data_IF_764100372614
#
_entry.id   IF_764100372614
#
_cell.length_a   1.000
_cell.length_b   1.000
_cell.length_c   1.000
_cell.angle_alpha   90.00
_cell.angle_beta   90.00
_cell.angle_gamma   90.00
#
_symmetry.space_group_name_H-M   'P 1'
#
loop_
_entity.id
_entity.type
_entity.pdbx_description
1 polymer ?
#
# COMPACT_ATOMS: atom_id res chain seq x y z
N UNK A 1 22.62 11.74 -10.62
CA UNK A 1 21.86 11.23 -8.92
C UNK A 1 20.85 10.39 -9.13
N UNK A 2 20.85 9.51 -8.23
CA UNK A 2 19.70 9.00 -8.10
C UNK A 2 18.45 8.59 -7.92
N UNK A 3 17.57 8.31 -8.88
CA UNK A 3 16.12 8.89 -8.31
C UNK A 3 15.67 8.45 -7.52
N UNK A 4 15.02 8.92 -6.47
CA UNK A 4 14.24 8.69 -5.03
C UNK A 4 13.49 7.51 -5.61
N UNK A 5 12.51 7.98 -6.92
CA UNK A 5 11.19 7.00 -7.14
C UNK A 5 11.99 5.41 -6.93
N UNK A 6 12.84 5.28 -8.34
CA UNK A 6 13.46 3.75 -8.48
C UNK A 6 13.32 3.17 -7.43
N UNK A 7 14.73 3.80 -6.34
CA UNK A 7 15.28 4.02 -5.00
C UNK A 7 14.71 2.86 -4.07
N UNK A 8 13.00 3.74 -4.13
CA UNK A 8 11.84 3.33 -2.97
C UNK A 8 11.16 2.35 -3.43
N UNK A 9 11.03 2.55 -4.34
CA UNK A 9 10.05 1.60 -5.59
C UNK A 9 10.68 -0.05 -5.19
N UNK A 10 11.74 -0.08 -5.55
CA UNK A 10 12.70 -1.35 -5.00
C UNK A 10 12.72 -1.74 -3.72
N UNK A 11 12.97 -0.50 -3.05
CA UNK A 11 13.48 -1.21 -1.43
C UNK A 11 11.62 -1.25 -0.84
N UNK A 12 10.57 -0.47 -1.23
CA UNK A 12 9.56 -1.10 -0.98
C UNK A 12 8.30 -2.59 -1.11
N UNK A 13 9.33 -2.72 -2.69
CA UNK A 13 8.72 -4.17 -3.12
C UNK A 13 9.60 -5.36 -2.23
N UNK A 14 10.93 -5.33 -2.45
CA UNK A 14 11.66 -6.35 -1.21
C UNK A 14 11.15 -6.28 -0.12
N UNK A 15 10.88 -5.24 0.68
CA UNK A 15 10.24 -5.25 2.06
C UNK A 15 8.91 -6.42 1.95
N UNK A 16 8.05 -6.05 1.66
CA UNK A 16 6.54 -6.24 0.96
C UNK A 16 6.46 -7.88 0.45
N UNK A 17 7.90 -8.13 -0.14
CA UNK A 17 7.82 -9.49 -0.66
C UNK A 17 8.74 -9.80 0.17
N UNK A 18 9.15 -9.66 1.39
CA UNK A 18 10.01 -10.50 2.50
C UNK A 18 11.25 -10.79 1.70
N UNK A 19 11.87 -10.28 0.70
CA UNK A 19 13.49 -10.35 0.04
C UNK A 19 14.10 -9.41 1.01
N UNK A 20 13.59 -8.44 1.74
CA UNK A 20 14.40 -7.18 2.93
C UNK A 20 13.80 -7.71 3.52
N UNK A 21 14.67 -8.13 4.97
CA UNK A 21 14.01 -7.87 6.38
C UNK A 21 15.65 -7.32 7.04
N UNK A 22 14.58 -5.53 7.52
CA UNK A 22 15.39 -4.50 8.33
C UNK A 22 16.22 -4.77 9.53
N UNK A 23 17.76 -4.63 9.60
CA UNK A 23 18.48 -5.24 10.74
C UNK A 23 18.11 -4.71 11.77
N UNK A 24 18.08 -4.91 13.23
CA UNK A 24 17.02 -4.39 14.19
C UNK A 24 17.61 -2.62 14.63
N UNK A 25 18.79 -2.27 14.08
CA UNK A 25 19.45 -1.29 14.06
C UNK A 25 18.55 -0.52 12.90
N UNK A 26 18.60 -0.49 11.68
CA UNK A 26 17.79 -0.29 10.79
C UNK A 26 16.67 -0.25 11.25
N UNK A 27 15.79 -0.91 11.87
CA UNK A 27 14.31 -1.04 12.07
C UNK A 27 14.01 0.15 13.62
N UNK A 28 15.24 0.47 14.09
CA UNK A 28 15.30 1.52 15.52
C UNK A 28 14.79 3.09 14.80
N UNK A 29 16.33 3.37 13.63
CA UNK A 29 16.29 4.14 13.16
C UNK A 29 15.37 4.64 12.52
N UNK A 30 14.19 3.62 11.85
CA UNK A 30 13.32 3.95 10.79
C UNK A 30 11.75 4.24 11.73
N UNK A 31 12.15 3.54 13.09
CA UNK A 31 11.07 4.16 14.24
C UNK A 31 11.40 5.28 15.02
N UNK A 32 12.35 5.82 14.80
CA UNK A 32 12.91 7.34 15.64
C UNK A 32 12.39 8.18 14.47
N UNK A 33 12.91 7.87 12.85
CA UNK A 33 12.81 9.23 11.63
C UNK A 33 11.12 8.86 11.30
N UNK A 34 10.46 7.66 11.65
CA UNK A 34 8.47 7.72 11.40
C UNK A 34 8.17 8.69 12.59
N UNK A 35 8.67 8.50 13.76
CA UNK A 35 8.13 9.45 14.75
C UNK A 35 8.37 11.30 15.08
N UNK A 36 9.62 11.11 14.09
CA UNK A 36 9.52 12.72 14.12
C UNK A 36 9.31 13.08 12.73
N UNK A 37 8.78 12.72 11.64
CA UNK A 37 7.42 12.87 10.37
C UNK A 37 6.59 13.52 11.04
N UNK A 38 6.47 12.33 12.13
CA UNK A 38 4.55 12.69 12.60
C UNK A 38 4.51 13.93 13.54
N UNK A 39 5.53 13.93 14.54
CA UNK A 39 5.62 15.24 14.95
C UNK A 39 5.76 16.57 14.90
N UNK A 40 6.31 16.70 13.26
CA UNK A 40 6.31 17.97 12.69
C UNK A 40 4.83 18.63 12.01
N UNK A 41 3.62 17.76 11.97
CA UNK A 41 3.05 17.69 11.07
C UNK A 41 1.71 18.11 11.89
N UNK A 42 1.79 18.54 13.61
CA UNK A 42 0.43 18.63 14.47
C UNK A 42 -0.58 17.42 13.99
N UNK A 43 -1.59 17.63 15.23
CA UNK A 43 -2.33 16.82 15.26
C UNK A 43 -3.27 16.58 13.91
N UNK A 44 -4.00 17.66 13.12
CA UNK A 44 -4.71 17.08 11.95
C UNK A 44 -4.07 16.90 10.79
N UNK A 45 -2.96 16.32 10.68
CA UNK A 45 -2.04 16.15 9.62
C UNK A 45 -1.37 14.58 9.65
N UNK A 46 -2.40 13.97 10.01
CA UNK A 46 -1.63 12.45 10.53
C UNK A 46 -0.77 11.85 8.73
N UNK A 47 0.08 12.44 8.12
CA UNK A 47 0.44 12.08 6.42
C UNK A 47 1.41 13.16 5.85
N UNK A 48 1.55 14.27 6.46
CA UNK A 48 2.36 15.47 5.42
C UNK A 48 3.25 15.97 6.20
N UNK A 49 3.87 15.35 7.50
CA UNK A 49 5.19 16.10 7.93
C UNK A 49 6.60 15.65 6.89
N UNK A 50 7.28 16.35 6.86
CA UNK A 50 8.15 16.18 5.94
C UNK A 50 9.30 15.78 7.03
N UNK A 51 10.30 14.88 6.37
CA UNK A 51 11.80 14.45 6.92
C UNK A 51 12.54 15.82 7.01
N UNK A 52 13.30 16.07 8.19
CA UNK A 52 14.10 17.14 7.34
C UNK A 52 15.21 16.56 7.13
N UNK A 53 16.45 17.45 6.41
CA UNK A 53 17.59 16.89 6.58
C UNK A 53 18.65 16.57 7.37
N UNK A 54 18.32 17.73 8.70
CA UNK A 54 18.87 17.18 9.94
C UNK A 54 18.96 15.62 10.58
N UNK A 55 17.42 15.36 10.56
CA UNK A 55 16.94 14.13 11.15
C UNK A 55 17.70 12.72 10.03
N UNK A 56 17.46 13.34 9.11
CA UNK A 56 18.04 12.18 7.78
C UNK A 56 19.62 11.99 8.26
N UNK A 57 20.24 13.70 8.35
CA UNK A 57 21.99 13.28 8.93
C UNK A 57 22.40 12.63 9.88
N UNK A 58 21.20 12.72 11.08
CA UNK A 58 21.16 12.28 12.43
C UNK A 58 21.70 10.80 12.08
N UNK A 59 20.31 10.60 11.60
CA UNK A 59 20.11 8.85 11.11
C UNK A 59 21.40 8.11 10.13
N UNK A 60 21.84 9.14 9.39
CA UNK A 60 22.43 8.26 8.94
C UNK A 60 24.36 8.29 9.38
N UNK A 61 24.64 9.12 11.03
CA UNK A 61 25.45 9.06 11.18
C UNK A 61 26.03 7.91 11.78
N UNK A 62 27.29 7.24 11.51
CA UNK A 62 28.48 6.15 11.97
C UNK A 62 28.32 6.01 12.96
N UNK A 63 27.41 4.63 13.52
CA UNK A 63 27.45 4.17 14.96
C UNK A 63 28.99 3.44 14.92
N UNK A 64 29.83 3.83 16.29
CA UNK A 64 30.95 3.03 15.96
C UNK A 64 30.84 1.20 16.24
N UNK A 65 29.91 0.79 16.34
CA UNK A 65 29.68 -0.51 16.79
C UNK A 65 29.17 -1.69 15.51
N UNK A 66 28.60 -1.42 14.61
CA UNK A 66 27.71 -2.02 13.66
C UNK A 66 27.76 -2.06 12.03
N UNK A 67 29.11 -2.29 11.68
CA UNK A 67 29.03 -2.26 9.89
C UNK A 67 29.80 -0.95 9.12
N UNK A 68 29.02 0.10 10.17
CA UNK A 68 28.52 1.36 8.88
C UNK A 68 27.06 1.41 8.37
N UNK A 69 27.14 2.61 8.02
CA UNK A 69 25.79 3.19 7.20
C UNK A 69 25.87 2.78 6.31
N UNK A 70 27.45 2.15 5.60
CA UNK A 70 27.20 1.49 4.02
C UNK A 70 26.76 0.19 4.28
N UNK A 71 26.24 -0.36 5.28
CA UNK A 71 25.68 -1.72 4.77
C UNK A 71 24.11 -1.64 5.05
N UNK A 72 23.40 -0.14 5.19
CA UNK A 72 22.17 -0.50 5.29
C UNK A 72 21.54 0.06 3.55
N UNK A 73 20.54 -0.87 3.39
CA UNK A 73 19.87 -0.41 2.43
C UNK A 73 18.76 0.38 1.98
N UNK A 74 18.40 0.85 3.73
CA UNK A 74 17.65 2.79 3.34
C UNK A 74 18.90 3.88 3.51
N UNK A 75 19.91 3.33 3.55
CA UNK A 75 20.75 4.72 3.03
C UNK A 75 21.11 5.63 1.77
N UNK A 76 20.53 4.77 0.75
CA UNK A 76 20.76 5.16 -0.47
C UNK A 76 19.70 6.02 -0.69
N UNK A 77 18.23 5.41 -0.02
CA UNK A 77 17.06 5.85 0.00
C UNK A 77 17.00 7.05 0.26
N UNK A 78 17.22 7.04 1.71
CA UNK A 78 17.60 8.42 2.89
C UNK A 78 18.84 9.61 2.08
N UNK A 79 19.71 9.21 1.32
CA UNK A 79 20.73 9.92 0.78
C UNK A 79 20.09 10.76 -0.26
N UNK A 80 19.12 10.42 -0.96
CA UNK A 80 18.46 10.71 -2.11
C UNK A 80 17.08 11.63 -1.77
N UNK A 81 16.66 11.14 -0.54
CA UNK A 81 15.44 11.67 -0.26
C UNK A 81 15.26 13.64 -0.34
N UNK A 82 16.27 14.30 -0.23
CA UNK A 82 15.99 15.65 -0.44
C UNK A 82 15.25 16.01 -1.40
N UNK A 83 16.03 15.37 -2.82
CA UNK A 83 16.45 15.68 -4.16
C UNK A 83 14.78 15.23 -4.90
N UNK A 84 14.40 14.18 -3.93
CA UNK A 84 13.03 13.51 -4.47
C UNK A 84 11.88 14.59 -4.45
N UNK A 85 10.88 14.41 -5.24
CA UNK A 85 9.50 14.81 -5.31
C UNK A 85 8.41 14.33 -4.17
N UNK A 86 7.38 15.17 -4.04
CA UNK A 86 6.75 14.96 -2.81
C UNK A 86 6.22 13.10 -2.62
N UNK A 87 5.75 12.71 -4.09
CA UNK A 87 5.48 11.18 -4.22
C UNK A 87 6.06 10.44 -3.92
N UNK A 88 7.26 10.46 -4.27
CA UNK A 88 8.86 9.45 -3.40
C UNK A 88 8.75 9.95 -2.37
N UNK A 89 9.02 10.87 -1.83
CA UNK A 89 9.05 11.21 -0.40
C UNK A 89 7.98 10.23 0.37
N UNK A 90 6.84 10.26 0.30
CA UNK A 90 5.91 10.25 0.41
C UNK A 90 5.39 8.61 0.54
N UNK A 91 6.12 7.74 -0.52
CA UNK A 91 6.45 6.03 -0.60
C UNK A 91 7.48 5.95 0.83
N UNK A 92 8.37 6.34 0.56
CA UNK A 92 9.75 6.32 1.62
C UNK A 92 9.03 6.89 3.10
N UNK A 93 8.42 7.50 3.65
CA UNK A 93 7.44 7.84 5.02
C UNK A 93 6.80 6.52 5.23
N UNK A 94 5.72 6.16 4.34
CA UNK A 94 5.22 4.81 4.28
C UNK A 94 5.99 3.30 4.24
N UNK A 95 7.24 3.18 3.84
CA UNK A 95 7.95 2.62 4.06
C UNK A 95 8.63 2.81 5.48
N UNK A 96 9.21 3.78 5.95
CA UNK A 96 9.54 4.16 7.39
C UNK A 96 8.59 3.89 8.37
N UNK A 97 7.28 3.96 8.59
CA UNK A 97 6.33 3.73 9.29
C UNK A 97 6.03 2.28 9.13
N UNK A 98 5.72 1.58 7.89
CA UNK A 98 5.52 -0.23 7.65
C UNK A 98 6.53 -0.40 8.62
N UNK A 99 8.04 -0.15 8.35
CA UNK A 99 9.34 -0.93 9.22
C UNK A 99 8.93 -0.33 10.82
N UNK A 100 8.81 0.26 11.16
CA UNK A 100 8.07 1.28 12.94
C UNK A 100 7.46 0.22 13.52
N UNK A 101 6.62 -0.10 12.54
CA UNK A 101 5.65 -0.95 13.43
C UNK A 101 5.37 -2.19 13.13
N UNK A 102 6.20 -3.24 12.11
CA UNK A 102 6.09 -4.20 11.73
C UNK A 102 6.17 -5.76 12.83
N UNK A 103 6.86 -4.77 14.03
CA UNK A 103 6.85 -5.85 15.44
C UNK A 103 5.32 -5.57 16.08
N UNK A 104 4.18 -4.73 15.63
CA UNK A 104 3.07 -4.63 16.55
C UNK A 104 2.50 -6.48 17.08
N UNK A 105 2.39 -6.96 18.40
CA UNK A 105 1.44 -8.01 18.18
C UNK A 105 0.70 -8.48 17.36
N UNK A 106 0.47 -9.93 16.32
CA UNK A 106 -0.72 -9.90 15.99
C UNK A 106 -0.75 -10.35 14.28
N UNK A 107 0.28 -9.11 14.00
CA UNK A 107 0.05 -8.85 12.38
C UNK A 107 1.24 -9.64 12.07
N UNK A 108 0.43 -10.66 11.11
CA UNK A 108 1.25 -11.75 10.64
C UNK A 108 2.46 -11.18 9.55
N UNK A 109 3.75 -11.38 9.19
CA UNK A 109 4.41 -10.78 8.31
C UNK A 109 3.65 -10.40 7.09
N UNK A 110 4.33 -9.46 5.99
CA UNK A 110 3.50 -8.62 5.24
C UNK A 110 4.09 -9.43 4.27
N UNK A 111 4.99 -10.34 3.72
CA UNK A 111 4.79 -11.43 2.88
C UNK A 111 4.10 -12.35 2.18
N UNK A 112 3.20 -12.80 4.00
CA UNK A 112 2.54 -13.52 3.74
C UNK A 112 0.20 -13.13 3.65
N UNK A 113 0.95 -11.83 3.54
CA UNK A 113 -0.42 -10.83 3.45
C UNK A 113 -0.58 -9.88 2.15
N UNK A 114 0.87 -9.97 1.29
CA UNK A 114 0.53 -8.84 -0.07
C UNK A 114 0.88 -10.19 -1.19
N UNK A 115 -0.47 -9.97 -2.09
CA UNK A 115 -0.10 -11.08 -3.24
C UNK A 115 0.05 -9.90 -4.71
N UNK A 116 0.86 -10.51 -5.84
CA UNK A 116 0.77 -9.56 -6.55
C UNK A 116 0.19 -10.50 -8.03
N UNK A 117 -0.41 -10.11 -8.79
CA UNK A 117 -0.37 -10.70 -9.91
C UNK A 117 0.32 -11.71 -10.96
N UNK A 118 0.73 -12.84 -10.81
CA UNK A 118 -1.03 -13.82 -10.97
C UNK A 118 -0.62 -15.13 -9.45
N UNK A 119 -0.05 -14.40 -9.01
CA UNK A 119 -0.11 -15.35 -7.75
C UNK A 119 -1.38 -15.51 -6.62
N UNK A 120 -1.94 -16.96 -6.63
CA UNK A 120 -3.14 -16.99 -5.94
C UNK A 120 -3.42 -16.99 -4.33
N UNK A 121 -4.06 -15.95 -4.15
CA UNK A 121 -4.48 -16.41 -2.17
C UNK A 121 -4.99 -17.48 -1.94
N UNK A 122 -4.96 -18.29 -1.72
CA UNK A 122 -5.64 -19.87 -1.41
C UNK A 122 -5.70 -20.40 0.49
N UNK A 123 -5.12 -19.09 0.86
CA UNK A 123 -5.86 -18.72 2.27
C UNK A 123 -7.46 -18.75 2.88
N UNK A 124 -7.70 -19.42 3.65
CA UNK A 124 -9.19 -18.91 4.54
C UNK A 124 -9.16 -18.28 5.33
N UNK A 125 -7.70 -18.17 6.40
CA UNK A 125 -7.32 -18.32 8.18
C UNK A 125 -6.91 -16.36 7.98
N UNK A 126 -6.93 -15.81 6.77
CA UNK A 126 -5.74 -15.04 6.68
C UNK A 126 -6.72 -13.36 6.13
N UNK A 127 -7.41 -13.16 7.12
CA UNK A 127 -7.97 -11.75 7.29
C UNK A 127 -8.98 -11.58 6.30
N UNK A 128 -9.63 -10.00 6.36
CA UNK A 128 -10.29 -9.87 4.83
C UNK A 128 -9.40 -9.45 3.85
N UNK A 129 -9.92 -9.40 2.47
CA UNK A 129 -9.07 -9.10 1.50
C UNK A 129 -9.68 -7.85 0.64
N UNK A 130 -8.26 -7.52 0.30
CA UNK A 130 -8.48 -6.04 0.00
C UNK A 130 -8.06 -5.76 -1.57
N UNK A 131 -8.83 -5.31 -2.61
CA UNK A 131 -8.49 -5.35 -3.95
C UNK A 131 -7.77 -4.31 -4.10
N UNK A 132 -6.93 -3.96 -5.03
CA UNK A 132 -6.05 -2.38 -5.43
C UNK A 132 -6.34 -1.96 -7.09
N UNK A 133 -7.55 -1.75 -6.62
CA UNK A 133 -8.15 -1.58 -8.48
C UNK A 133 -7.98 -0.04 -8.40
N UNK A 134 -7.58 0.41 -9.90
CA UNK A 134 -7.07 1.93 -10.82
C UNK A 134 -6.05 1.63 -11.44
N UNK A 135 -5.59 2.74 -11.99
CA UNK A 135 -4.23 3.54 -12.81
C UNK A 135 -3.06 2.03 -12.43
N UNK A 136 -2.67 1.60 -13.44
CA UNK A 136 -1.40 0.66 -13.76
C UNK A 136 -0.82 1.12 -14.47
N UNK A 137 -0.75 1.11 -15.81
CA UNK A 137 -0.07 1.67 -16.75
C UNK A 137 0.17 3.21 -17.07
N UNK A 138 1.01 3.94 -17.44
CA UNK A 138 1.34 5.54 -17.27
C UNK A 138 1.07 5.99 -15.99
N UNK A 139 1.24 5.26 -14.75
CA UNK A 139 0.95 5.95 -13.54
C UNK A 139 2.36 5.35 -12.71
N UNK A 140 2.55 6.66 -11.67
CA UNK A 140 3.58 5.76 -10.55
C UNK A 140 2.96 4.25 -9.65
N UNK A 141 3.88 3.81 -8.96
CA UNK A 141 2.82 2.25 -8.51
C UNK A 141 2.91 3.09 -6.98
N UNK A 142 1.63 3.50 -7.34
CA UNK A 142 0.68 3.77 -6.07
C UNK A 142 0.41 2.99 -5.19
N UNK A 143 0.51 1.18 -5.50
CA UNK A 143 -0.05 0.42 -4.99
C UNK A 143 0.83 -0.07 -4.00
N UNK A 144 2.37 0.09 -4.17
CA UNK A 144 3.09 0.20 -3.04
C UNK A 144 2.42 0.97 -1.68
N UNK A 145 2.16 2.18 -1.93
CA UNK A 145 2.09 3.34 -0.83
C UNK A 145 0.73 2.39 0.04
N UNK A 146 0.04 2.26 -0.93
CA UNK A 146 -1.59 1.79 -0.36
C UNK A 146 -1.17 0.28 0.14
N UNK A 147 -0.38 -0.60 0.00
CA UNK A 147 -0.03 -1.45 0.43
C UNK A 147 0.61 -1.96 1.70
N UNK A 148 1.79 -1.03 1.68
CA UNK A 148 2.18 -0.29 2.99
C UNK A 148 1.45 -0.26 3.86
N UNK A 149 0.48 0.94 3.60
CA UNK A 149 -0.53 1.63 4.63
C UNK A 149 -1.35 0.88 5.15
N UNK A 150 -1.87 0.02 4.26
CA UNK A 150 -3.06 -0.76 4.50
C UNK A 150 -2.07 -2.47 5.58
N UNK A 151 -1.37 -2.29 5.21
CA UNK A 151 -0.77 -3.63 6.12
C UNK A 151 -0.38 -3.19 7.46
N UNK A 152 0.34 -2.23 7.43
CA UNK A 152 0.47 -1.08 8.57
C UNK A 152 -0.46 -1.24 9.72
N UNK A 153 -1.61 -1.14 9.36
CA UNK A 153 -3.12 -0.71 10.14
C UNK A 153 -4.09 -2.35 10.41
N UNK A 154 -4.25 -2.78 9.62
CA UNK A 154 -5.47 -3.71 9.33
C UNK A 154 -4.57 -5.32 9.14
N UNK A 155 -5.29 -6.52 9.40
CA UNK A 155 -5.05 -7.31 8.91
C UNK A 155 -5.50 -8.18 7.65
N UNK A 156 -5.46 -6.85 6.64
CA UNK A 156 -5.94 -7.26 5.51
C UNK A 156 -4.94 -8.12 5.15
N UNK A 157 -5.33 -9.15 3.77
CA UNK A 157 -4.90 -9.89 2.84
C UNK A 157 -4.43 -8.24 1.31
N UNK A 158 -3.60 -7.68 0.97
CA UNK A 158 -3.18 -7.09 -0.14
C UNK A 158 -3.54 -8.07 -1.63
N UNK A 159 -4.59 -7.45 -2.49
CA UNK A 159 -4.33 -8.38 -3.85
C UNK A 159 -4.08 -7.26 -4.48
N UNK A 160 -3.00 -7.54 -5.20
CA UNK A 160 -2.47 -5.94 -6.16
C UNK A 160 -2.31 -6.62 -7.35
N UNK A 161 -3.02 -5.82 -8.81
CA UNK A 161 -3.22 -6.51 -10.11
C UNK A 161 -1.82 -5.94 -10.57
N UNK A 162 -0.84 -4.79 -10.41
CA UNK A 162 -0.03 -4.33 -10.66
C UNK A 162 1.58 -5.22 -9.92
N UNK A 163 1.89 -6.39 -10.77
CA UNK A 163 3.28 -6.82 -11.56
C UNK A 163 4.33 -5.95 -11.04
N UNK A 164 5.22 -6.53 -10.21
CA UNK A 164 6.62 -5.85 -10.64
C UNK A 164 7.15 -6.57 -11.96
N UNK A 165 6.95 -7.39 -12.73
CA UNK A 165 7.20 -7.99 -14.22
C UNK A 165 6.33 -8.38 -14.80
N UNK A 166 5.61 -7.74 -15.73
CA UNK A 166 4.76 -7.79 -16.66
C UNK A 166 5.35 -8.42 -17.82
N UNK A 167 5.02 -9.85 -18.16
CA UNK A 167 5.60 -10.42 -20.12
C UNK A 167 5.20 -10.26 -21.20
N UNK A 168 5.29 -8.31 -21.45
CA UNK A 168 4.67 -7.94 -22.03
C UNK A 168 4.65 -8.57 -23.76
N UNK A 169 5.49 -9.15 -23.68
CA UNK A 169 5.18 -10.19 -25.17
C UNK A 169 4.99 -11.62 -25.10
N UNK A 170 4.45 -11.99 -23.93
CA UNK A 170 3.55 -13.46 -24.17
C UNK A 170 2.52 -13.08 -24.80
N UNK A 171 1.95 -13.92 -25.42
CA UNK A 171 0.47 -14.36 -26.04
C UNK A 171 -0.47 -14.78 -24.95
N UNK A 172 0.19 -15.30 -23.81
CA UNK A 172 -1.54 -16.07 -22.53
C UNK A 172 -0.83 -14.32 -21.31
N UNK A 173 0.08 -13.42 -21.26
CA UNK A 173 0.10 -12.79 -20.27
C UNK A 173 -1.17 -11.72 -20.35
N UNK A 174 -1.88 -11.18 -20.85
CA UNK A 174 -2.77 -10.36 -20.99
C UNK A 174 -4.11 -11.33 -20.84
N UNK A 175 -4.31 -12.78 -21.12
CA UNK A 175 -5.73 -13.39 -20.58
C UNK A 175 -5.42 -13.97 -19.19
N UNK A 176 -4.42 -13.89 -18.90
CA UNK A 176 -4.12 -14.38 -17.25
C UNK A 176 -4.11 -13.62 -16.45
N UNK A 177 -3.55 -12.25 -16.71
CA UNK A 177 -4.26 -10.66 -16.21
C UNK A 177 -5.41 -10.52 -15.92
N UNK A 178 -6.05 -10.33 -16.91
CA UNK A 178 -7.66 -10.45 -17.00
C UNK A 178 -8.29 -11.18 -16.11
N UNK A 179 -7.99 -12.62 -16.32
CA UNK A 179 -8.62 -13.30 -15.85
C UNK A 179 -8.20 -13.63 -13.99
N UNK A 180 -7.26 -13.42 -13.52
CA UNK A 180 -6.56 -13.09 -12.39
C UNK A 180 -7.48 -11.91 -11.67
N UNK A 181 -7.72 -10.79 -12.51
CA UNK A 181 -7.86 -9.30 -11.76
C UNK A 181 -9.30 -9.78 -11.38
N UNK A 182 -10.04 -10.36 -12.29
CA UNK A 182 -11.67 -10.54 -12.59
C UNK A 182 -11.87 -11.40 -11.13
N UNK A 183 -10.77 -12.66 -11.07
CA UNK A 183 -11.24 -13.61 -9.82
C UNK A 183 -11.20 -13.12 -8.63
N UNK A 184 -9.78 -12.17 -8.34
CA UNK A 184 -9.38 -11.43 -7.26
C UNK A 184 -10.11 -10.29 -6.92
N UNK A 185 -10.94 -9.69 -7.86
CA UNK A 185 -11.37 -8.70 -7.54
C UNK A 185 -13.36 -8.57 -6.82
N UNK A 186 -13.62 -9.96 -7.52
CA UNK A 186 -14.82 -10.69 -6.93
C UNK A 186 -14.58 -11.24 -5.75
N UNK A 187 -13.55 -11.88 -5.66
CA UNK A 187 -13.30 -12.68 -4.05
C UNK A 187 -13.30 -11.58 -3.06
N UNK A 188 -12.59 -10.25 -3.68
CA UNK A 188 -12.18 -9.03 -2.60
C UNK A 188 -13.21 -8.90 -1.10
N UNK A 189 -13.09 -8.54 0.20
CA UNK A 189 -13.73 -8.21 1.09
C UNK A 189 -14.06 -7.21 0.56
N UNK A 190 -13.42 -6.15 0.47
CA UNK A 190 -13.69 -4.65 -0.15
C UNK A 190 -12.79 -4.32 -1.26
N UNK A 191 -13.12 -3.27 -2.20
CA UNK A 191 -12.12 -2.75 -3.36
C UNK A 191 -11.69 -1.23 -3.16
N UNK A 192 -10.40 -1.18 -2.93
CA UNK A 192 -10.34 0.33 -2.82
C UNK A 192 -9.86 0.73 -4.06
N UNK A 193 -9.98 1.75 -4.68
CA UNK A 193 -10.64 2.55 -6.38
C UNK A 193 -9.56 3.81 -6.04
N UNK A 194 -8.11 3.68 -7.02
CA UNK A 194 -7.39 4.75 -6.66
C UNK A 194 -7.27 5.56 -8.23
N UNK A 195 -7.56 6.65 -8.53
CA UNK A 195 -7.39 7.22 -9.80
C UNK A 195 -6.22 8.29 -9.67
N UNK A 196 -4.91 7.95 -10.19
CA UNK A 196 -3.91 8.88 -9.89
C UNK A 196 -4.03 9.78 -11.33
N UNK A 197 -3.64 11.06 -11.19
CA UNK A 197 -3.26 11.92 -12.40
C UNK A 197 -2.53 11.33 -13.20
N UNK A 198 -2.41 11.38 -14.48
CA UNK A 198 -1.81 11.49 -15.73
C UNK A 198 -1.74 10.49 -16.55
N UNK A 199 -3.24 9.44 -16.45
CA UNK A 199 -3.08 8.70 -17.30
C UNK A 199 -4.61 8.38 -17.18
N UNK A 200 -6.00 8.37 -17.75
CA UNK A 200 -7.34 7.64 -17.91
C UNK A 200 -7.01 6.06 -18.22
N UNK A 201 -7.69 5.97 -16.60
CA UNK A 201 -7.98 4.41 -16.75
C UNK A 201 -9.45 3.78 -16.93
N UNK A 202 -9.78 3.38 -18.33
CA UNK A 202 -11.10 3.00 -19.06
C UNK A 202 -11.12 1.31 -18.39
N UNK A 203 -10.33 0.54 -18.08
CA UNK A 203 -10.54 -0.75 -17.36
C UNK A 203 -10.97 -0.47 -15.74
N UNK A 204 -10.18 0.32 -15.02
CA UNK A 204 -10.50 0.65 -13.33
C UNK A 204 -11.81 1.31 -13.49
N UNK A 205 -11.99 2.45 -14.50
CA UNK A 205 -13.35 3.13 -14.73
C UNK A 205 -14.95 1.75 -14.91
N UNK A 206 -14.35 0.87 -15.74
CA UNK A 206 -15.59 0.24 -16.07
C UNK A 206 -15.77 -1.06 -15.12
N UNK A 207 -14.53 -1.19 -14.19
CA UNK A 207 -14.72 -2.16 -13.28
C UNK A 207 -15.31 -1.54 -11.79
N UNK A 208 -15.25 0.11 -11.90
CA UNK A 208 -16.28 1.17 -10.82
C UNK A 208 -17.35 0.44 -10.81
N UNK A 209 -17.86 0.75 -12.18
CA UNK A 209 -19.27 1.06 -12.40
C UNK A 209 -20.09 -0.48 -12.45
N UNK A 210 -19.53 -1.28 -12.90
CA UNK A 210 -19.75 -2.60 -12.11
C UNK A 210 -19.64 -3.29 -10.80
N UNK A 211 -18.75 -2.76 -9.98
CA UNK A 211 -19.00 -2.85 -9.04
C UNK A 211 -20.12 -2.16 -7.51
N UNK A 212 -20.19 -0.87 -8.47
CA UNK A 212 -20.70 0.50 -7.62
C UNK A 212 -22.50 -0.04 -7.82
N UNK A 213 -22.75 -0.70 -8.66
CA UNK A 213 -24.05 -0.91 -9.13
C UNK A 213 -24.45 -2.12 -8.32
N UNK A 214 -23.13 -3.22 -7.98
CA UNK A 214 -23.91 -4.66 -7.40
C UNK A 214 -23.64 -4.39 -5.90
N UNK A 215 -23.36 -3.85 -5.12
CA UNK A 215 -23.65 -2.73 -3.99
C UNK A 215 -22.41 -3.23 -3.48
N UNK A 216 -20.94 -4.07 -3.62
CA UNK A 216 -19.57 -4.19 -3.24
C UNK A 216 -19.12 -3.12 -2.60
N UNK A 217 -18.31 -3.55 -0.86
CA UNK A 217 -17.74 -2.48 -0.25
C UNK A 217 -16.81 -2.07 -0.82
N UNK A 218 -17.00 -0.36 -1.59
CA UNK A 218 -15.44 0.07 -2.45
C UNK A 218 -15.53 1.10 -1.24
N UNK A 219 -14.06 1.66 -1.55
CA UNK A 219 -13.73 2.96 -1.25
C UNK A 219 -13.03 3.54 -2.54
N UNK A 220 -13.28 4.89 -2.74
CA UNK A 220 -13.49 5.29 -3.87
C UNK A 220 -12.74 6.50 -3.96
N UNK A 221 -11.22 7.26 -4.28
CA UNK A 221 -10.09 8.31 -4.63
C UNK A 221 -9.56 8.22 -5.99
N UNK A 222 -10.14 9.96 -6.05
CA UNK A 222 -9.30 10.28 -7.41
C UNK A 222 -8.56 11.57 -7.52
N UNK A 223 -7.39 11.13 -7.79
CA UNK A 223 -6.09 12.55 -7.56
C UNK A 223 -7.28 14.06 -8.45
N UNK A 224 -7.16 14.96 -7.49
CA UNK A 224 -7.56 16.01 -7.96
C UNK A 224 -7.28 16.55 -9.33
N UNK A 225 -5.83 16.34 -9.94
CA UNK A 225 -5.46 16.65 -11.47
C UNK A 225 -6.05 14.93 -12.52
N UNK A 226 -6.72 14.08 -11.72
CA UNK A 226 -7.24 13.29 -12.55
C UNK A 226 -8.30 13.48 -13.65
N UNK A 227 -7.74 13.32 -14.82
CA UNK A 227 -8.68 13.88 -16.09
C UNK A 227 -10.31 13.40 -16.29
N UNK A 228 -10.68 12.54 -15.49
CA UNK A 228 -12.12 12.07 -15.91
C UNK A 228 -12.64 11.77 -14.17
N UNK A 229 -12.10 12.54 -13.51
CA UNK A 229 -12.51 13.15 -11.94
C UNK A 229 -14.03 13.38 -11.92
N UNK A 230 -14.01 14.52 -12.27
CA UNK A 230 -15.35 14.84 -12.78
C UNK A 230 -16.78 13.71 -13.08
N UNK A 231 -16.33 12.52 -14.08
CA UNK A 231 -16.93 11.72 -14.02
C UNK A 231 -17.73 10.65 -12.98
N UNK A 232 -16.38 10.73 -12.39
CA UNK A 232 -16.27 9.25 -11.01
C UNK A 232 -17.07 10.01 -10.01
N UNK A 233 -16.99 11.66 -9.70
CA UNK A 233 -17.42 12.24 -9.11
C UNK A 233 -19.24 12.05 -9.17
N UNK A 234 -19.46 12.70 -10.13
CA UNK A 234 -21.16 12.74 -11.00
C UNK A 234 -21.67 11.71 -11.47
N UNK A 235 -20.95 10.09 -11.74
CA UNK A 235 -21.39 8.87 -11.72
C UNK A 235 -22.02 8.20 -10.19
N UNK A 236 -20.70 8.32 -9.35
CA UNK A 236 -20.64 7.56 -7.92
C UNK A 236 -22.16 8.48 -7.36
N UNK A 237 -22.37 9.88 -7.43
CA UNK A 237 -23.30 10.62 -6.83
C UNK A 237 -24.94 10.11 -7.23
N UNK A 238 -24.56 9.70 -8.58
CA UNK A 238 -25.86 9.15 -8.83
C UNK A 238 -26.39 7.45 -8.55
N UNK A 239 -25.17 6.93 -8.57
CA UNK A 239 -25.46 5.44 -8.55
C UNK A 239 -25.18 4.59 -6.55
N UNK A 240 -24.36 5.76 -5.91
CA UNK A 240 -24.02 5.22 -4.49
C UNK A 240 -23.59 6.61 -4.06
N UNK A 241 -24.92 7.33 -3.52
CA UNK A 241 -25.10 8.85 -2.54
C UNK A 241 -24.21 8.78 -1.31
N UNK A 242 -23.89 7.69 -0.58
CA UNK A 242 -23.53 6.91 0.17
C UNK A 242 -21.96 7.28 0.40
N UNK A 243 -21.48 7.13 -0.76
CA UNK A 243 -20.09 7.17 -0.84
C UNK A 243 -19.12 8.70 -1.05
N UNK A 244 -18.04 9.02 -0.06
CA UNK A 244 -17.31 9.70 -0.24
C UNK A 244 -16.62 9.70 -1.54
N UNK A 245 -15.86 10.35 -2.14
CA UNK A 245 -14.97 10.46 -3.08
C UNK A 245 -13.52 10.95 -3.05
N UNK A 246 -13.06 10.52 -2.21
CA UNK A 246 -11.75 10.91 -1.61
C UNK A 246 -10.62 11.46 -2.73
N UNK A 247 -9.67 12.53 -2.05
CA UNK A 247 -9.11 13.40 -2.78
C UNK A 247 -7.28 13.17 -2.96
N UNK A 248 -7.20 11.97 -1.78
CA UNK A 248 -5.85 11.51 -1.50
C UNK A 248 -5.77 9.74 -1.42
N UNK A 249 -5.02 9.31 -1.65
CA UNK A 249 -4.56 8.04 -1.20
C UNK A 249 -4.20 7.81 -0.08
N UNK A 250 -3.70 8.24 0.89
CA UNK A 250 -3.96 8.05 2.77
C UNK A 250 -5.64 8.31 3.06
N UNK A 251 -6.69 9.24 2.63
CA UNK A 251 -8.05 9.28 2.82
C UNK A 251 -8.33 7.65 1.97
N UNK A 252 -8.59 7.68 1.09
CA UNK A 252 -9.08 6.58 0.51
C UNK A 252 -8.31 4.81 1.12
N UNK A 253 -7.21 4.87 1.42
CA UNK A 253 -6.64 3.67 2.43
C UNK A 253 -7.78 3.54 3.74
N UNK A 254 -7.53 4.69 4.43
CA UNK A 254 -8.31 4.82 5.71
C UNK A 254 -9.72 4.53 5.38
N UNK A 255 -10.45 4.96 4.44
CA UNK A 255 -12.25 4.56 3.82
C UNK A 255 -11.91 3.22 3.35
N UNK A 256 -11.24 2.43 2.82
CA UNK A 256 -11.41 1.24 2.87
C UNK A 256 -10.80 0.26 4.02
N UNK A 257 -10.57 0.47 4.74
CA UNK A 257 -9.64 0.15 5.85
C UNK A 257 -11.25 0.24 6.83
N UNK A 258 -11.70 1.07 6.91
CA UNK A 258 -13.61 0.86 7.54
C UNK A 258 -14.10 0.35 7.41
N UNK A 259 -14.22 -0.15 5.93
CA UNK A 259 -14.81 -1.32 5.40
C UNK A 259 -14.54 -2.56 6.00
N UNK A 260 -13.46 -3.38 6.28
CA UNK A 260 -12.95 -4.34 6.65
C UNK A 260 -13.88 -4.77 8.18
N UNK A 261 -14.17 -6.05 8.14
CA UNK A 261 -14.66 -6.57 9.48
C UNK A 261 -13.78 -6.82 10.36
N UNK A 262 -14.15 -6.49 12.06
CA UNK A 262 -13.02 -6.77 12.75
C UNK A 262 -12.82 -8.41 13.09
N UNK A 263 -11.53 -8.10 12.86
CA UNK A 263 -11.22 -10.16 13.12
C UNK A 263 -11.82 -10.83 14.35
N UNK A 264 -13.07 -11.60 13.76
CA UNK A 264 -13.55 -12.50 14.78
C UNK A 264 -12.53 -13.28 16.01
N UNK A 265 -12.91 -12.69 16.89
CA UNK A 265 -11.77 -13.90 17.82
C UNK A 265 -11.49 -15.20 17.42
N UNK A 266 -10.67 -15.64 16.89
CA UNK A 266 -10.38 -17.05 17.15
C UNK A 266 -10.86 -18.14 18.58
N UNK A 267 -12.40 -18.24 17.98
CA UNK A 267 -12.55 -19.00 19.17
C UNK A 267 -11.79 -20.55 19.90
N UNK A 268 -10.81 -19.90 20.10
CA UNK A 268 -10.07 -21.16 21.19
C UNK A 268 -11.14 -21.65 22.34
N UNK A 269 -11.68 -22.54 22.27
CA UNK A 269 -12.04 -23.30 23.11
C UNK A 269 -12.33 -25.13 22.81
N UNK A 270 -11.48 -25.98 23.12
CA UNK A 270 -11.61 -27.57 22.64
C UNK A 270 -12.61 -27.92 23.30
N UNK A 271 -13.64 -29.12 22.14
CA UNK A 271 -14.46 -29.97 22.87
C UNK A 271 -13.66 -31.51 22.94
N UNK A 272 -13.15 -31.77 24.33
CA UNK A 272 -12.54 -32.91 23.95
C UNK A 272 -13.47 -33.32 24.09
N UNK A 273 -13.87 -34.75 22.98
CA UNK A 273 -14.62 -35.55 22.45
C UNK A 273 -14.09 -36.74 23.88
N UNK A 274 -14.19 -36.66 24.96
CA UNK A 274 -14.12 -37.95 25.60
C UNK A 274 -14.93 -39.53 25.34
N UNK A 275 -14.42 -40.66 25.30
CA UNK A 275 -15.08 -41.38 24.78
C UNK A 275 -16.05 -42.30 26.03
#
# INVERSE_FOLDING_TARGET
>A
MTDLQALADVLALDYLHGRWTPAATEEHRARNLALHADADSGLEQLGAGALTEQAIAEMLRPDHADGGVAAWRLAEVLLAYPAGDPEAQALVRDLLRAIAIANLPGLGPYDARYFEAPATYTGTDSGPLVFTAGGISGTRNWQLRAALQLLAVSRAVVLNPRRENFPIHGPVAAPAQIAWEYGALNAATAVLFWFPAGSVQPIALYELGAHAVRGTAIAVGADPAYERRLDVVEQLRHARLELEIHTSLPAVVRAVTALLPEAAAVAGSGRTCHR
#
